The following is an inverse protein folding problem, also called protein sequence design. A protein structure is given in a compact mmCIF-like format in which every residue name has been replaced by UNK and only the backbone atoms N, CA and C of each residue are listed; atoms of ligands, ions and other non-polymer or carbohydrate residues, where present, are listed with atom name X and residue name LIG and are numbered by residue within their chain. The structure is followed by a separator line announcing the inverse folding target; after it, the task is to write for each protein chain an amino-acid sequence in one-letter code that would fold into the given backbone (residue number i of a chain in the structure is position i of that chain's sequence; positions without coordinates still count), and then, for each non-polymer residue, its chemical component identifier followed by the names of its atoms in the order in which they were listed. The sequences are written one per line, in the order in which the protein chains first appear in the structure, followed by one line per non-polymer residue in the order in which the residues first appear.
data_IF_719666005903
#
_entry.id   IF_719666005903
#
_cell.length_a   1.000
_cell.length_b   1.000
_cell.length_c   1.000
_cell.angle_alpha   90.00
_cell.angle_beta   90.00
_cell.angle_gamma   90.00
#
_symmetry.space_group_name_H-M   'P 1'
#
loop_
_entity.id
_entity.type
_entity.pdbx_description
1 polymer ?
#
# COMPACT_ATOMS: atom_id res chain seq x y z
N UNK A 1 19.47 17.53 -8.28
CA UNK A 1 18.62 17.81 -9.90
C UNK A 1 17.86 16.83 -9.94
N UNK A 2 16.14 16.97 -9.83
CA UNK A 2 15.54 16.25 -9.95
C UNK A 2 15.37 16.52 -11.34
N UNK A 3 14.64 15.09 -12.06
CA UNK A 3 14.83 15.43 -13.50
C UNK A 3 13.83 15.62 -13.49
N UNK A 4 13.16 16.54 -14.00
CA UNK A 4 11.34 16.99 -14.25
C UNK A 4 10.88 16.32 -15.82
N UNK A 5 11.30 14.95 -15.46
CA UNK A 5 10.55 13.98 -16.96
C UNK A 5 8.65 14.44 -17.02
N UNK A 6 8.16 14.32 -15.59
CA UNK A 6 6.56 14.06 -15.72
C UNK A 6 5.94 15.37 -16.14
N UNK A 7 6.06 16.51 -16.19
CA UNK A 7 5.83 18.04 -16.60
C UNK A 7 6.15 17.66 -17.93
N UNK A 8 7.28 17.70 -18.47
CA UNK A 8 7.86 17.76 -20.24
C UNK A 8 7.00 16.14 -20.77
N UNK A 9 6.20 15.34 -19.99
CA UNK A 9 5.34 14.85 -20.64
C UNK A 9 4.29 14.68 -21.03
N UNK A 10 4.08 15.18 -19.83
CA UNK A 10 2.13 15.71 -20.14
C UNK A 10 1.57 17.01 -20.94
N UNK A 11 2.51 17.83 -20.95
CA UNK A 11 2.52 19.29 -22.11
C UNK A 11 2.92 18.49 -23.29
N UNK A 12 3.81 17.52 -23.60
CA UNK A 12 3.67 17.33 -24.81
C UNK A 12 2.73 15.91 -24.84
N UNK A 13 1.90 15.67 -24.46
CA UNK A 13 1.27 14.55 -25.04
C UNK A 13 -0.04 15.28 -25.21
N UNK A 14 -0.75 16.38 -24.33
CA UNK A 14 -1.73 17.13 -24.37
C UNK A 14 -1.46 18.23 -25.74
N UNK A 15 -0.22 18.66 -26.20
CA UNK A 15 -0.32 19.25 -27.73
C UNK A 15 0.05 18.42 -28.39
N UNK A 16 0.50 17.11 -28.98
CA UNK A 16 0.24 15.81 -29.99
C UNK A 16 -0.93 15.50 -29.83
N UNK A 17 -2.02 15.22 -28.72
CA UNK A 17 -3.47 15.47 -28.74
C UNK A 17 -4.27 16.49 -29.26
N UNK A 18 -3.88 17.78 -29.05
CA UNK A 18 -4.72 18.80 -29.38
C UNK A 18 -4.28 18.71 -31.14
N UNK A 19 -2.94 18.61 -31.37
CA UNK A 19 -2.72 18.87 -32.74
C UNK A 19 -3.37 17.64 -33.89
N UNK A 20 -3.35 16.41 -33.28
CA UNK A 20 -4.24 15.56 -33.68
C UNK A 20 -5.81 15.42 -34.43
N UNK A 21 -6.02 16.13 -33.29
CA UNK A 21 -7.69 16.84 -32.97
C UNK A 21 -7.83 17.60 -33.99
N UNK A 22 -6.78 18.90 -34.05
CA UNK A 22 -7.54 19.93 -35.01
C UNK A 22 -6.80 20.30 -35.77
N UNK A 23 -5.70 19.41 -36.13
CA UNK A 23 -5.38 19.42 -37.81
C UNK A 23 -5.67 17.89 -39.05
N UNK A 24 -6.54 17.29 -38.75
CA UNK A 24 -7.24 16.38 -39.26
C UNK A 24 -7.13 16.46 -40.31
N UNK A 25 -8.26 17.66 -40.89
CA UNK A 25 -8.93 17.70 -42.14
C UNK A 25 -7.85 18.53 -43.03
N UNK A 26 -7.74 17.56 -43.82
CA UNK A 26 -7.26 18.09 -45.58
C UNK A 26 -8.07 19.34 -45.89
N UNK A 27 -7.78 19.85 -46.91
CA UNK A 27 -8.13 20.60 -47.81
C UNK A 27 -9.13 19.95 -48.95
N UNK A 28 -8.77 19.00 -49.36
CA UNK A 28 -9.53 18.37 -50.23
C UNK A 28 -10.61 17.52 -49.39
N UNK A 29 -10.81 17.29 -48.75
CA UNK A 29 -11.85 17.23 -47.65
C UNK A 29 -12.99 18.18 -47.31
N UNK A 30 -12.20 19.07 -46.92
CA UNK A 30 -12.73 20.68 -46.78
C UNK A 30 -13.63 21.08 -47.66
N UNK A 31 -12.97 21.19 -48.97
CA UNK A 31 -13.75 21.54 -50.65
C UNK A 31 -14.66 20.33 -50.64
N UNK A 32 -14.82 19.26 -50.37
CA UNK A 32 -15.67 18.20 -50.52
C UNK A 32 -16.97 18.36 -49.54
N UNK A 33 -17.22 19.00 -48.27
CA UNK A 33 -18.23 19.57 -47.61
C UNK A 33 -19.10 20.78 -48.53
N UNK A 34 -18.39 21.26 -49.02
CA UNK A 34 -19.43 22.70 -49.78
C UNK A 34 -19.36 22.29 -50.92
N UNK A 35 -20.17 21.53 -52.13
CA UNK A 35 -19.84 21.42 -53.21
C UNK A 35 -20.51 22.02 -54.48
N UNK A 36 -21.68 22.84 -54.01
CA UNK A 36 -22.41 24.19 -54.54
C UNK A 36 -21.21 25.45 -54.86
N UNK A 37 -20.32 25.45 -54.13
CA UNK A 37 -19.47 26.78 -53.97
C UNK A 37 -18.69 26.94 -55.32
N UNK A 38 -18.36 27.73 -55.56
CA UNK A 38 -17.32 28.01 -56.37
C UNK A 38 -15.62 28.01 -55.99
N UNK A 39 -14.43 27.73 -56.40
CA UNK A 39 -13.61 27.46 -56.29
C UNK A 39 -13.03 28.44 -55.39
N UNK A 40 -13.36 29.91 -56.19
CA UNK A 40 -12.86 31.14 -55.30
C UNK A 40 -13.90 31.10 -53.92
N UNK A 41 -14.87 30.97 -53.82
CA UNK A 41 -15.49 30.70 -52.39
C UNK A 41 -14.89 29.63 -51.24
N UNK A 42 -14.34 28.73 -52.01
CA UNK A 42 -13.81 27.78 -50.94
C UNK A 42 -12.70 27.89 -50.39
N UNK A 43 -11.60 28.43 -51.28
CA UNK A 43 -10.17 28.88 -51.16
C UNK A 43 -10.73 30.14 -50.13
N UNK A 44 -11.41 31.18 -49.99
CA UNK A 44 -11.87 32.52 -49.12
C UNK A 44 -11.99 31.39 -47.88
N UNK A 45 -13.28 30.18 -47.93
CA UNK A 45 -13.72 29.75 -46.85
C UNK A 45 -12.41 28.81 -46.09
N UNK A 46 -12.26 28.53 -46.56
CA UNK A 46 -10.74 27.40 -46.66
C UNK A 46 -9.42 28.06 -45.50
N UNK A 47 -9.46 29.39 -45.66
CA UNK A 47 -8.52 30.59 -45.26
C UNK A 47 -8.85 31.06 -44.05
N UNK A 48 -10.51 31.30 -44.03
CA UNK A 48 -11.14 31.29 -42.54
C UNK A 48 -10.85 30.20 -41.95
N UNK A 49 -11.11 28.99 -42.17
CA UNK A 49 -10.88 27.96 -41.14
C UNK A 49 -9.43 27.67 -40.41
N UNK A 50 -8.48 27.79 -41.53
CA UNK A 50 -7.16 27.79 -40.94
C UNK A 50 -6.96 28.72 -39.76
N UNK A 51 -7.73 30.15 -40.10
CA UNK A 51 -7.63 30.97 -39.13
C UNK A 51 -8.02 30.64 -37.57
N UNK A 52 -9.26 30.29 -37.96
CA UNK A 52 -10.00 30.05 -36.71
C UNK A 52 -9.06 28.70 -35.61
N UNK A 53 -8.87 27.73 -36.68
CA UNK A 53 -7.95 26.37 -36.12
C UNK A 53 -6.57 27.17 -35.29
N UNK A 54 -6.20 27.73 -36.00
CA UNK A 54 -4.81 28.62 -35.51
C UNK A 54 -5.36 29.43 -33.93
N UNK A 55 -6.30 29.96 -34.42
CA UNK A 55 -6.93 30.69 -32.95
C UNK A 55 -7.09 29.97 -31.80
N UNK A 56 -8.15 28.75 -32.25
CA UNK A 56 -8.50 27.93 -31.49
C UNK A 56 -7.46 27.16 -30.74
N UNK A 57 -6.33 26.58 -31.41
CA UNK A 57 -5.48 26.01 -30.92
C UNK A 57 -4.52 26.72 -29.98
N UNK A 58 -4.24 28.17 -30.08
CA UNK A 58 -3.51 28.94 -29.01
C UNK A 58 -4.57 28.95 -27.85
N UNK A 59 -5.76 29.59 -27.95
CA UNK A 59 -6.63 29.57 -26.51
C UNK A 59 -6.88 28.44 -26.20
N UNK A 60 -7.19 27.33 -26.45
CA UNK A 60 -6.59 26.08 -26.15
C UNK A 60 -5.63 25.70 -25.20
N UNK A 61 -4.24 25.91 -25.90
CA UNK A 61 -2.93 26.03 -24.79
C UNK A 61 -2.81 26.79 -24.13
N UNK A 62 -3.55 28.17 -24.34
CA UNK A 62 -3.54 28.89 -23.39
C UNK A 62 -4.23 28.95 -21.87
N UNK A 63 -5.54 28.45 -21.97
CA UNK A 63 -6.30 27.74 -21.03
C UNK A 63 -5.97 26.46 -20.47
N UNK A 64 -5.12 25.64 -21.22
CA UNK A 64 -4.38 24.51 -20.41
C UNK A 64 -2.80 24.84 -19.81
N UNK A 65 -2.44 25.88 -20.50
CA UNK A 65 -1.15 26.76 -19.90
C UNK A 65 -1.63 27.05 -17.83
N UNK A 66 -2.53 27.56 -18.20
CA UNK A 66 -3.53 28.18 -16.72
C UNK A 66 -4.04 27.70 -16.05
N UNK A 67 -4.44 26.34 -16.18
CA UNK A 67 -5.06 25.19 -15.15
C UNK A 67 -3.70 24.93 -14.85
N UNK A 68 -2.83 24.20 -15.76
CA UNK A 68 -1.63 23.47 -14.83
C UNK A 68 -0.90 25.12 -13.90
N UNK A 69 -0.78 26.18 -14.05
CA UNK A 69 -0.09 26.95 -13.53
C UNK A 69 -1.39 26.91 -12.35
N UNK A 70 -2.48 27.38 -12.60
CA UNK A 70 -3.92 27.48 -10.63
C UNK A 70 -3.38 26.08 -9.68
N UNK A 71 -3.46 24.75 -10.80
CA UNK A 71 -3.58 23.28 -9.81
C UNK A 71 -2.01 22.94 -9.07
N UNK A 72 -1.15 23.73 -10.12
CA UNK A 72 0.35 23.52 -9.43
C UNK A 72 0.56 22.07 -9.92
N UNK A 73 0.24 21.74 -10.85
CA UNK A 73 0.36 20.31 -11.56
C UNK A 73 1.75 19.59 -11.19
N UNK A 74 2.55 20.93 -11.96
CA UNK A 74 4.43 20.37 -12.55
C UNK A 74 4.69 20.35 -10.95
N UNK A 75 4.30 21.30 -9.65
CA UNK A 75 4.89 20.97 -7.95
C UNK A 75 4.44 19.48 -7.45
N UNK A 76 3.18 18.78 -7.88
CA UNK A 76 2.63 17.80 -7.60
C UNK A 76 3.31 16.41 -8.46
N UNK A 77 3.18 16.71 -9.53
CA UNK A 77 4.09 15.68 -10.05
C UNK A 77 5.75 15.47 -10.00
N UNK A 78 6.48 16.96 -9.69
CA UNK A 78 7.76 16.77 -8.96
C UNK A 78 7.81 16.37 -7.85
N UNK A 79 6.87 16.57 -6.70
CA UNK A 79 6.52 15.51 -5.66
C UNK A 79 6.82 14.26 -5.43
N UNK A 80 5.27 13.79 -6.46
CA UNK A 80 5.28 12.20 -6.85
C UNK A 80 6.53 11.73 -7.53
N UNK A 81 7.53 12.14 -8.33
CA UNK A 81 8.54 11.65 -8.57
C UNK A 81 9.32 11.53 -7.41
N UNK A 82 9.41 12.63 -6.69
CA UNK A 82 10.84 12.48 -5.52
C UNK A 82 10.78 11.69 -4.59
N UNK A 83 9.19 11.51 -4.33
CA UNK A 83 8.33 10.21 -3.55
C UNK A 83 9.07 9.01 -4.20
N UNK A 84 8.44 9.02 -4.95
CA UNK A 84 8.57 7.35 -6.17
C UNK A 84 10.11 7.10 -6.06
N UNK A 85 11.40 8.32 -6.23
CA UNK A 85 12.96 7.65 -6.55
C UNK A 85 12.98 7.52 -4.70
N UNK A 86 12.82 8.22 -3.80
CA UNK A 86 12.65 8.01 -2.40
C UNK A 86 12.48 6.41 -2.19
N UNK A 87 11.11 6.32 -2.35
CA UNK A 87 10.85 4.73 -2.05
C UNK A 87 11.73 3.02 -3.24
N UNK A 88 12.08 4.37 -4.11
CA UNK A 88 13.13 2.90 -4.68
C UNK A 88 14.39 2.63 -4.08
N UNK A 89 15.01 4.44 -3.67
CA UNK A 89 16.18 4.18 -2.85
C UNK A 89 16.36 3.65 -1.64
N UNK A 90 14.87 3.64 -0.79
CA UNK A 90 15.08 2.86 0.61
C UNK A 90 15.13 1.29 0.64
N UNK A 91 15.61 0.35 1.21
CA UNK A 91 15.93 -1.15 0.65
C UNK A 91 15.03 -1.76 2.06
N UNK A 92 14.77 -0.92 2.48
CA UNK A 92 13.42 -1.45 3.93
C UNK A 92 11.98 -1.59 2.72
N UNK A 93 11.87 -0.84 2.32
CA UNK A 93 10.31 -0.27 1.43
C UNK A 93 10.00 -1.61 0.85
N UNK A 94 10.78 -2.51 0.07
CA UNK A 94 10.20 -3.80 -0.43
C UNK A 94 10.29 -4.62 0.11
N UNK A 95 11.04 -4.36 1.57
CA UNK A 95 11.41 -5.96 2.39
C UNK A 95 10.25 -5.48 3.64
N UNK A 96 9.24 -4.43 3.28
CA UNK A 96 7.52 -4.74 4.55
C UNK A 96 7.34 -6.70 4.58
N UNK A 97 7.32 -7.01 3.22
CA UNK A 97 6.51 -8.29 3.25
C UNK A 97 7.11 -8.82 3.72
N UNK A 98 8.70 -8.96 3.69
CA UNK A 98 9.31 -10.18 4.72
C UNK A 98 9.36 -9.84 5.85
N UNK A 99 9.45 -8.34 6.33
CA UNK A 99 9.36 -8.30 8.39
C UNK A 99 8.05 -8.61 8.42
N UNK A 100 6.74 -8.45 7.80
CA UNK A 100 5.17 -9.20 8.53
C UNK A 100 5.13 -10.85 8.28
N UNK A 101 5.93 -11.26 7.35
CA UNK A 101 5.79 -12.37 7.87
C UNK A 101 7.14 -13.20 8.51
N UNK A 102 7.88 -12.57 9.12
CA UNK A 102 9.11 -13.00 10.04
C UNK A 102 8.31 -12.42 11.14
N UNK A 103 7.23 -11.33 11.35
CA UNK A 103 6.74 -11.13 12.47
C UNK A 103 5.33 -12.05 13.22
N UNK A 104 4.81 -12.57 11.85
CA UNK A 104 3.72 -13.87 12.11
C UNK A 104 4.24 -15.22 12.36
N UNK A 105 5.62 -15.42 11.95
CA UNK A 105 6.34 -16.43 11.94
C UNK A 105 6.79 -16.52 13.57
N UNK A 106 7.59 -15.45 14.47
CA UNK A 106 7.85 -15.15 15.14
C UNK A 106 6.85 -15.69 16.23
N UNK A 107 5.65 -14.81 16.17
CA UNK A 107 4.54 -14.67 16.68
C UNK A 107 3.60 -15.94 17.20
N UNK A 108 3.74 -16.71 16.02
CA UNK A 108 3.77 -18.08 16.01
C UNK A 108 4.40 -18.92 16.57
N UNK A 109 5.63 -18.85 16.79
CA UNK A 109 6.69 -19.64 17.42
C UNK A 109 6.50 -19.44 18.63
N UNK A 110 6.48 -18.25 19.48
CA UNK A 110 6.43 -17.66 20.58
C UNK A 110 4.99 -18.55 21.25
N UNK A 111 3.99 -18.26 20.53
CA UNK A 111 2.39 -18.86 21.11
C UNK A 111 2.32 -20.25 21.48
N UNK A 112 3.20 -21.17 20.43
CA UNK A 112 3.38 -22.57 20.48
C UNK A 112 4.52 -22.82 21.33
N UNK A 113 5.30 -21.53 21.91
CA UNK A 113 6.13 -22.31 23.36
C UNK A 113 5.53 -22.10 24.38
N UNK A 114 4.91 -20.97 24.72
CA UNK A 114 3.60 -20.36 25.79
C UNK A 114 3.11 -21.43 26.15
N UNK A 115 2.15 -22.23 25.23
CA UNK A 115 1.16 -23.23 25.49
C UNK A 115 2.36 -24.45 26.04
N UNK A 116 2.97 -24.81 25.16
CA UNK A 116 3.98 -25.93 25.92
C UNK A 116 4.58 -25.81 27.48
N UNK A 117 5.20 -24.65 27.46
CA UNK A 117 5.17 -24.40 28.63
C UNK A 117 4.64 -24.18 29.95
N UNK A 118 2.78 -24.05 28.98
CA UNK A 118 1.95 -24.52 29.96
C UNK A 118 1.64 -25.58 30.56
N UNK A 119 1.09 -26.43 29.40
CA UNK A 119 1.37 -27.88 29.43
C UNK A 119 2.21 -28.55 30.76
N UNK A 120 3.47 -28.35 30.26
CA UNK A 120 4.49 -28.72 31.59
C UNK A 120 4.52 -28.45 32.72
N UNK A 121 4.22 -27.19 33.18
CA UNK A 121 3.83 -26.35 34.38
C UNK A 121 2.79 -26.78 35.12
N UNK A 122 1.43 -27.28 34.30
CA UNK A 122 -0.15 -28.35 34.58
C UNK A 122 0.91 -29.43 35.00
N UNK A 123 1.31 -29.95 34.40
CA UNK A 123 1.76 -31.78 34.74
C UNK A 123 2.49 -31.50 35.91
N UNK A 124 3.64 -31.05 36.11
CA UNK A 124 4.49 -30.58 37.27
C UNK A 124 3.74 -30.09 38.44
N UNK A 125 2.54 -29.24 38.47
CA UNK A 125 1.85 -29.15 39.50
C UNK A 125 1.26 -30.32 39.79
N UNK A 126 0.55 -30.89 38.61
CA UNK A 126 -0.31 -31.88 39.08
C UNK A 126 0.29 -33.46 39.85
N UNK A 127 1.74 -33.23 39.24
CA UNK A 127 2.77 -34.35 40.29
C UNK A 127 3.05 -34.25 41.86
N UNK A 128 3.61 -32.68 41.66
CA UNK A 128 3.47 -31.97 43.20
C UNK A 128 2.35 -32.39 44.16
N UNK A 129 1.25 -31.99 43.56
CA UNK A 129 -0.07 -32.32 44.36
C UNK A 129 -0.32 -33.58 44.56
N UNK A 130 0.10 -34.88 44.04
CA UNK A 130 0.04 -35.91 44.54
C UNK A 130 1.21 -36.69 45.56
N UNK A 131 2.07 -35.71 44.90
CA UNK A 131 3.27 -36.20 46.00
C UNK A 131 2.93 -35.54 47.74
N UNK A 132 2.25 -34.18 47.65
CA UNK A 132 1.99 -33.30 48.90
C UNK A 132 0.95 -34.64 49.27
N UNK A 133 -0.09 -35.02 48.80
CA UNK A 133 -1.09 -35.70 49.33
C UNK A 133 -0.31 -37.11 50.13
N UNK A 134 0.50 -37.48 49.19
CA UNK A 134 1.06 -38.77 49.72
C UNK A 134 1.87 -38.42 51.82
N UNK A 135 2.66 -37.33 51.29
CA UNK A 135 3.47 -37.36 52.58
C UNK A 135 2.48 -36.91 53.63
N UNK A 136 1.61 -36.17 52.97
CA UNK A 136 0.29 -36.04 54.33
C UNK A 136 -0.77 -37.36 55.21
N UNK A 137 -0.55 -38.51 54.06
CA UNK A 137 -0.91 -39.78 54.28
C UNK A 137 -0.15 -40.96 55.13
N UNK A 138 1.00 -40.54 55.02
CA UNK A 138 1.99 -41.17 55.48
C UNK A 138 2.41 -40.31 57.16
N UNK A 139 2.28 -38.81 57.28
CA UNK A 139 2.87 -38.17 58.08
C UNK A 139 1.49 -38.72 58.90
N UNK A 140 -0.20 -38.71 59.00
CA UNK A 140 -1.18 -39.24 59.76
C UNK A 140 -0.87 -40.62 59.73
N UNK A 141 -0.64 -41.51 59.40
CA UNK A 141 -0.21 -43.16 59.26
C UNK A 141 0.84 -42.96 60.98
N UNK A 142 1.84 -42.42 60.40
CA UNK A 142 3.41 -42.19 61.67
C UNK A 142 2.88 -41.34 62.62
N UNK A 143 1.27 -40.66 62.86
CA UNK A 143 0.97 -39.82 64.27
C UNK A 143 0.35 -41.17 64.93
N UNK A 144 -0.55 -41.46 64.20
CA UNK A 144 -1.78 -42.68 64.78
C UNK A 144 -1.23 -44.12 64.93
N UNK A 145 0.21 -44.65 64.36
CA UNK A 145 0.89 -45.70 65.08
C UNK A 145 1.58 -45.16 66.40
N UNK A 146 2.44 -44.03 66.32
CA UNK A 146 2.87 -43.80 67.56
C UNK A 146 1.76 -43.60 68.43
N UNK A 147 0.56 -42.66 69.03
CA UNK A 147 -0.42 -42.76 69.24
C UNK A 147 -1.33 -44.12 70.23
N UNK A 148 -0.69 -45.01 69.33
CA UNK A 148 -1.07 -46.48 69.54
C UNK A 148 -0.38 -46.95 70.24
N UNK A 149 0.98 -46.97 70.38
CA UNK A 149 2.17 -47.20 70.87
C UNK A 149 2.68 -46.78 72.63
N UNK A 150 2.04 -45.71 72.53
CA UNK A 150 1.54 -45.11 73.77
C UNK A 150 0.68 -45.36 74.48
N UNK A 151 -0.36 -45.71 74.04
CA UNK A 151 -1.76 -45.99 74.50
C UNK A 151 -1.33 -47.55 74.97
N UNK A 152 -0.66 -48.50 74.63
CA UNK A 152 -0.48 -49.83 74.86
C UNK A 152 0.78 -49.75 75.79
N UNK A 153 1.91 -48.74 76.12
CA UNK A 153 2.68 -48.63 77.33
C UNK A 153 2.02 -48.01 78.15
N UNK A 154 1.02 -47.65 78.39
CA UNK A 154 0.50 -46.73 79.91
C UNK A 154 -0.82 -48.12 80.38
N UNK A 155 -0.81 -49.30 80.02
CA UNK A 155 -1.52 -50.37 79.89
C UNK A 155 -0.81 -51.58 80.40
N UNK A 156 0.69 -51.65 80.85
CA UNK A 156 1.17 -52.52 81.38
C UNK A 156 2.22 -52.28 82.82
#
# INVERSE_FOLDING_TARGET
MANGHGESDLKRSFKLGLHGLLTTCSKEEFCKAFPGFTIAEKERLHHLYIQVIVSLHKNIEDEFEALCEETKVDDILGSVEELVEEQTLDPLYLDKTNLNTVAQALSTLKKNEIRNLTTMLEKSEAHNNLLRSRVELLQKEIHNSSDASNAVDKVS
#
